data_IF_301881199661
#
_entry.id   IF_301881199661
#
_cell.length_a   1.000
_cell.length_b   1.000
_cell.length_c   1.000
_cell.angle_alpha   90.00
_cell.angle_beta   90.00
_cell.angle_gamma   90.00
#
_symmetry.space_group_name_H-M   'P 1'
#
loop_
_entity.id
_entity.type
_entity.pdbx_description
1 polymer ?
#
# COMPACT_ATOMS: atom_id res chain seq x y z
N UNK A 1 -1.65 7.39 8.87
CA UNK A 1 -2.32 7.07 10.25
C UNK A 1 -3.24 8.50 10.21
N UNK A 2 -2.55 9.58 10.51
CA UNK A 2 -3.73 10.51 10.51
C UNK A 2 -4.88 11.07 9.48
N UNK A 3 -3.95 11.05 8.36
CA UNK A 3 -4.20 10.72 6.53
C UNK A 3 -5.83 9.99 6.19
N UNK A 4 -5.35 8.37 6.47
CA UNK A 4 -6.46 7.75 6.56
C UNK A 4 -6.99 7.12 6.94
N UNK A 5 -7.02 8.04 8.65
CA UNK A 5 -8.50 8.23 9.37
C UNK A 5 -9.35 9.50 8.64
N UNK A 6 -8.86 10.35 8.53
CA UNK A 6 -9.88 11.39 8.56
C UNK A 6 -10.46 10.73 7.23
N UNK A 7 -9.60 10.06 6.14
CA UNK A 7 -10.46 10.18 4.91
C UNK A 7 -11.43 8.70 5.06
N UNK A 8 -11.31 8.09 6.48
CA UNK A 8 -12.50 7.35 7.27
C UNK A 8 -13.78 8.29 7.38
N UNK A 9 -13.70 8.67 8.22
CA UNK A 9 -14.34 10.25 8.67
C UNK A 9 -14.98 10.70 7.55
N UNK A 10 -14.30 11.03 6.67
CA UNK A 10 -15.11 11.66 5.66
C UNK A 10 -16.03 11.20 4.62
N UNK A 11 -15.71 9.43 4.62
CA UNK A 11 -16.32 8.64 3.53
C UNK A 11 -17.58 8.42 3.94
N UNK A 12 -17.82 8.75 6.06
CA UNK A 12 -19.01 8.27 6.37
C UNK A 12 -20.12 9.85 6.22
N UNK A 13 -19.22 11.03 5.46
CA UNK A 13 -20.40 11.87 5.62
C UNK A 13 -21.20 11.71 4.02
N UNK A 14 -22.03 11.87 4.46
CA UNK A 14 -22.78 12.76 2.73
C UNK A 14 -22.35 13.35 2.12
N UNK A 15 -21.61 13.74 0.89
CA UNK A 15 -20.98 15.24 -0.10
C UNK A 15 -20.17 14.85 0.25
N UNK A 16 -19.20 14.23 1.22
CA UNK A 16 -17.34 14.25 1.22
C UNK A 16 -16.48 13.24 0.71
N UNK A 17 -17.29 12.83 -0.05
CA UNK A 17 -16.72 10.92 -1.17
C UNK A 17 -15.20 11.66 -1.55
N UNK A 18 -15.24 13.19 -2.35
CA UNK A 18 -14.39 13.27 -3.43
C UNK A 18 -12.85 13.35 -2.21
N UNK A 19 -13.35 14.58 -1.05
CA UNK A 19 -12.20 14.30 0.16
C UNK A 19 -11.92 13.44 0.70
N UNK A 20 -13.23 12.38 0.86
CA UNK A 20 -12.12 10.79 1.43
C UNK A 20 -10.99 10.26 0.49
N UNK A 21 -11.01 10.33 -0.61
CA UNK A 21 -10.46 9.20 -1.40
C UNK A 21 -9.21 10.12 -1.46
N UNK A 22 -8.99 11.84 -1.79
CA UNK A 22 -7.88 12.23 -1.64
C UNK A 22 -7.35 12.05 -0.33
N UNK A 23 -7.58 12.31 0.74
CA UNK A 23 -7.08 11.85 2.15
C UNK A 23 -6.26 10.23 2.38
N UNK A 24 -7.16 9.18 1.70
CA UNK A 24 -6.61 7.87 1.28
C UNK A 24 -5.82 7.99 0.78
N UNK A 25 -5.45 8.71 -0.58
CA UNK A 25 -4.68 8.41 -1.59
C UNK A 25 -3.45 9.18 -1.20
N UNK A 26 -3.39 10.76 -0.24
CA UNK A 26 -2.16 10.84 0.65
C UNK A 26 -2.08 10.07 1.04
N UNK A 27 -2.98 9.21 1.98
CA UNK A 27 -2.24 8.69 3.51
C UNK A 27 -1.35 7.33 2.88
N UNK A 28 -1.95 6.72 1.58
CA UNK A 28 -1.20 5.39 1.23
C UNK A 28 -0.02 5.87 0.14
N UNK A 29 0.37 7.40 -0.47
CA UNK A 29 1.61 7.99 -0.97
C UNK A 29 2.55 8.07 -0.25
N UNK A 30 2.47 8.04 1.14
CA UNK A 30 2.97 8.33 2.59
C UNK A 30 3.68 6.87 2.82
N UNK A 31 2.70 5.75 2.81
CA UNK A 31 3.10 4.32 3.14
C UNK A 31 4.14 4.08 1.94
N UNK A 32 3.95 4.78 0.29
CA UNK A 32 4.96 4.42 -0.58
C UNK A 32 6.21 4.79 -0.43
N UNK A 33 6.06 6.42 0.01
CA UNK A 33 7.98 7.09 0.48
C UNK A 33 8.32 6.03 1.31
N UNK A 34 7.25 5.70 2.36
CA UNK A 34 7.92 4.96 3.37
C UNK A 34 8.80 3.80 3.11
N UNK A 35 7.73 2.82 1.91
CA UNK A 35 8.57 1.99 1.58
C UNK A 35 9.85 2.33 0.93
N UNK A 36 9.76 2.83 -0.36
CA UNK A 36 11.06 3.49 -0.93
C UNK A 36 12.42 3.91 -0.06
N UNK A 37 12.30 4.44 1.19
CA UNK A 37 13.48 5.47 1.63
C UNK A 37 13.57 4.04 2.45
N UNK A 38 13.15 2.93 2.53
CA UNK A 38 14.04 1.64 3.48
C UNK A 38 13.84 0.44 2.58
N UNK A 39 13.36 0.65 1.32
CA UNK A 39 14.10 -0.22 -0.07
C UNK A 39 15.43 -0.08 0.07
N UNK A 40 16.00 -1.28 -0.01
CA UNK A 40 17.37 -1.77 -0.61
C UNK A 40 17.51 -1.17 -2.16
N UNK A 41 18.45 -0.90 -2.72
CA UNK A 41 18.65 -0.81 -4.63
C UNK A 41 18.02 -1.83 -4.94
N UNK A 42 16.56 -1.86 -5.69
CA UNK A 42 15.84 -2.63 -6.92
C UNK A 42 16.57 -2.79 -8.33
N UNK A 43 16.85 -3.73 -8.53
CA UNK A 43 17.79 -3.66 -10.26
C UNK A 43 16.43 -3.49 -11.21
N UNK A 44 16.97 -2.70 -11.80
CA UNK A 44 16.10 -1.74 -13.00
C UNK A 44 15.02 -3.49 -13.72
N UNK A 45 16.04 -4.59 -13.65
CA UNK A 45 15.48 -5.81 -14.48
C UNK A 45 14.57 -6.18 -13.84
N UNK A 46 14.09 -5.97 -12.29
CA UNK A 46 12.96 -6.85 -11.26
C UNK A 46 12.04 -5.42 -11.26
N UNK A 47 12.28 -4.51 -12.14
CA UNK A 47 11.40 -3.18 -11.99
C UNK A 47 10.73 -4.12 -13.35
N UNK A 48 10.77 -4.28 -14.40
CA UNK A 48 10.24 -3.99 -15.64
C UNK A 48 9.45 -5.25 -15.65
N UNK A 49 10.25 -6.59 -15.21
CA UNK A 49 9.14 -8.00 -15.16
C UNK A 49 8.22 -7.90 -14.17
N UNK A 50 8.49 -7.19 -12.96
CA UNK A 50 7.26 -6.66 -12.10
C UNK A 50 5.95 -5.86 -12.84
N UNK A 51 6.47 -4.78 -13.20
CA UNK A 51 5.78 -3.82 -14.55
C UNK A 51 4.31 -3.91 -14.79
N UNK A 52 4.51 -5.26 -15.95
CA UNK A 52 3.69 -6.26 -16.94
C UNK A 52 2.66 -6.59 -15.60
N UNK A 53 3.01 -7.32 -15.25
CA UNK A 53 1.90 -8.14 -14.15
C UNK A 53 0.49 -6.78 -13.10
N UNK A 54 1.59 -5.74 -12.98
CA UNK A 54 1.35 -4.67 -12.75
C UNK A 54 0.11 -4.13 -12.77
N UNK A 55 0.96 -3.92 -14.15
CA UNK A 55 -0.76 -3.19 -15.33
C UNK A 55 -1.14 -3.53 -15.73
N UNK A 56 -1.90 -5.50 -15.97
CA UNK A 56 -2.54 -6.25 -16.48
C UNK A 56 -4.09 -5.86 -14.91
N UNK A 57 -2.94 -5.91 -13.44
CA UNK A 57 -3.94 -5.99 -11.96
C UNK A 57 -4.23 -4.48 -12.40
N UNK A 58 -3.57 -3.31 -13.02
CA UNK A 58 -4.30 -2.07 -12.83
C UNK A 58 -5.18 -1.71 -14.06
N UNK A 59 -5.57 -2.21 -14.96
CA UNK A 59 -6.03 -2.04 -16.05
C UNK A 59 -7.45 -2.39 -15.71
N UNK A 60 -7.68 -3.58 -15.23
CA UNK A 60 -8.74 -4.60 -14.73
C UNK A 60 -10.29 -3.52 -14.29
N UNK A 61 -9.57 -2.94 -13.32
CA UNK A 61 -10.63 -2.17 -12.95
C UNK A 61 -10.79 -0.90 -13.80
N UNK A 62 -9.94 -0.09 -14.40
CA UNK A 62 -10.05 0.80 -15.13
C UNK A 62 -11.12 0.59 -15.81
N UNK A 63 -10.84 -0.22 -16.83
CA UNK A 63 -11.88 -0.56 -17.91
C UNK A 63 -12.73 -1.09 -17.45
N UNK A 64 -13.50 -1.80 -16.07
CA UNK A 64 -14.67 -2.34 -16.05
C UNK A 64 -15.50 -1.21 -14.93
N UNK A 65 -14.56 -0.15 -14.33
CA UNK A 65 -15.25 0.99 -13.90
C UNK A 65 -15.36 1.99 -14.70
N UNK A 66 -14.95 1.97 -15.84
CA UNK A 66 -14.90 3.37 -16.76
C UNK A 66 -16.29 3.67 -17.01
N UNK A 67 -17.32 2.79 -17.26
CA UNK A 67 -18.70 3.12 -17.65
C UNK A 67 -20.16 2.97 -16.71
N UNK A 68 -19.33 2.21 -15.27
CA UNK A 68 -20.39 2.46 -14.13
C UNK A 68 -20.23 3.42 -13.34
N UNK A 69 -18.66 4.63 -13.65
CA UNK A 69 -18.40 5.49 -12.89
C UNK A 69 -18.73 6.85 -13.02
N UNK A 70 -19.40 8.00 -12.58
CA UNK A 70 -19.82 9.53 -12.24
C UNK A 70 -18.13 9.95 -12.89
N UNK A 71 -18.38 10.65 -14.33
CA UNK A 71 -16.93 11.30 -14.60
C UNK A 71 -16.54 12.26 -13.62
N UNK A 72 -16.93 13.14 -12.78
CA UNK A 72 -17.06 13.97 -12.21
C UNK A 72 -16.25 13.52 -10.63
N UNK A 73 -16.49 11.91 -10.28
CA UNK A 73 -15.87 10.90 -9.28
C UNK A 73 -14.39 10.30 -9.60
N UNK A 74 -14.89 9.91 -11.02
CA UNK A 74 -13.97 8.57 -11.80
C UNK A 74 -12.45 9.05 -11.33
N UNK A 75 -11.97 10.27 -11.56
CA UNK A 75 -10.68 10.93 -11.44
C UNK A 75 -9.87 10.66 -9.94
N UNK A 76 -10.76 10.87 -9.05
CA UNK A 76 -10.38 10.83 -7.69
C UNK A 76 -10.33 9.32 -7.35
N UNK A 77 -11.44 8.30 -8.28
CA UNK A 77 -11.23 6.69 -7.63
C UNK A 77 -10.09 6.29 -8.33
N UNK A 78 -9.85 7.17 -9.61
CA UNK A 78 -8.57 6.38 -10.24
C UNK A 78 -6.97 7.19 -9.56
N UNK A 79 -7.20 8.47 -9.09
CA UNK A 79 -6.28 8.78 -8.52
C UNK A 79 -5.76 7.90 -6.85
N UNK A 80 -6.73 7.08 -6.40
CA UNK A 80 -6.77 6.59 -4.88
C UNK A 80 -6.31 5.05 -5.36
N UNK A 81 -6.78 4.72 -6.87
CA UNK A 81 -6.56 3.14 -7.08
C UNK A 81 -5.59 2.97 -7.71
N UNK A 82 -4.79 4.27 -7.97
CA UNK A 82 -3.31 3.94 -7.95
C UNK A 82 -2.32 4.42 -7.36
N UNK A 83 -2.96 4.74 -6.40
CA UNK A 83 -1.89 4.88 -4.99
C UNK A 83 -1.93 3.90 -4.44
N UNK A 84 -3.23 2.79 -4.56
CA UNK A 84 -3.30 1.55 -3.75
C UNK A 84 -2.47 0.84 -4.43
N UNK A 85 -1.99 0.85 -5.66
CA UNK A 85 -1.31 -0.02 -6.85
C UNK A 85 -0.18 -0.14 -7.23
N UNK A 86 0.37 1.10 -6.78
CA UNK A 86 1.38 1.66 -6.75
C UNK A 86 2.32 1.31 -5.39
N UNK A 87 1.36 1.04 -3.97
CA UNK A 87 1.94 0.80 -2.95
C UNK A 87 2.06 -0.80 -3.18
N UNK A 88 1.21 -1.66 -3.38
CA UNK A 88 1.30 -2.80 -3.71
C UNK A 88 2.45 -3.18 -5.05
N UNK A 89 2.80 -2.89 -5.83
CA UNK A 89 3.78 -2.69 -6.80
C UNK A 89 5.02 -2.74 -5.89
N UNK A 90 5.31 -1.16 -4.77
CA UNK A 90 6.38 -1.60 -4.64
C UNK A 90 7.06 -2.43 -3.28
N UNK A 91 5.83 -2.65 -2.77
CA UNK A 91 5.82 -3.82 -1.48
C UNK A 91 6.21 -5.38 -2.13
N UNK A 92 5.91 -5.61 -3.58
CA UNK A 92 6.03 -6.73 -4.17
C UNK A 92 7.28 -6.62 -4.54
N UNK A 93 8.04 -5.31 -5.19
CA UNK A 93 9.16 -5.41 -5.70
C UNK A 93 10.52 -5.52 -4.28
N UNK A 94 10.27 -4.90 -3.29
CA UNK A 94 10.80 -4.90 -1.90
C UNK A 94 10.73 -6.58 -2.00
N UNK A 95 10.01 -7.05 -1.65
CA UNK A 95 10.29 -8.82 -1.30
C UNK A 95 10.69 -9.48 -2.49
N UNK A 96 10.45 -9.37 -3.07
CA UNK A 96 11.25 -10.06 -4.26
C UNK A 96 12.72 -9.52 -4.45
N UNK A 97 13.16 -8.39 -4.50
CA UNK A 97 14.24 -7.86 -4.36
C UNK A 97 14.74 -9.07 -2.95
N UNK A 98 14.63 -8.95 -1.66
CA UNK A 98 15.18 -9.35 -0.66
C UNK A 98 14.13 -9.46 0.36
N UNK A 99 13.81 -11.41 -0.62
CA UNK A 99 12.80 -11.89 0.45
C UNK A 99 12.90 -12.96 2.15
N UNK A 100 12.24 -11.85 2.74
CA UNK A 100 12.55 -12.35 4.41
C UNK A 100 11.71 -11.72 5.34
N UNK A 101 11.73 -11.93 6.40
CA UNK A 101 10.28 -12.14 7.52
C UNK A 101 9.71 -10.49 7.50
N UNK A 102 10.49 -9.91 7.69
CA UNK A 102 10.25 -8.35 7.14
C UNK A 102 9.73 -7.47 6.40
N UNK A 103 9.88 -8.03 4.92
CA UNK A 103 9.34 -7.92 3.61
C UNK A 103 8.29 -8.55 3.47
N UNK A 104 8.35 -9.73 4.09
CA UNK A 104 6.99 -10.65 4.10
C UNK A 104 5.41 -9.27 4.71
N UNK A 105 5.68 -8.73 5.49
CA UNK A 105 4.82 -8.18 6.45
C UNK A 105 4.68 -6.88 5.26
N UNK A 106 5.47 -6.17 4.97
CA UNK A 106 5.34 -4.98 4.09
C UNK A 106 4.53 -5.65 2.80
N UNK A 107 4.80 -6.72 2.01
CA UNK A 107 3.95 -7.32 1.12
C UNK A 107 2.60 -7.68 1.50
N UNK A 108 2.83 -8.06 2.51
CA UNK A 108 1.44 -8.87 3.37
C UNK A 108 0.11 -7.46 3.15
N UNK A 109 1.06 -6.18 3.64
CA UNK A 109 0.04 -4.90 3.67
C UNK A 109 -0.55 -4.44 2.45
N UNK A 110 0.27 -4.71 1.78
CA UNK A 110 0.67 -4.19 0.37
C UNK A 110 -0.81 -5.12 -0.41
N UNK A 111 -0.42 -6.63 -0.31
CA UNK A 111 -1.63 -7.17 -1.34
C UNK A 111 -3.22 -7.25 -0.05
N UNK A 112 -3.09 -7.44 0.97
CA UNK A 112 -4.41 -6.94 2.53
C UNK A 112 -5.07 -5.83 1.75
N UNK A 113 -4.27 -5.12 1.40
CA UNK A 113 -4.74 -3.64 1.02
C UNK A 113 -5.55 -3.18 -0.66
N UNK A 114 -5.14 -3.88 -1.37
CA UNK A 114 -5.79 -4.37 -2.68
C UNK A 114 -6.76 -5.28 -2.50
N UNK A 115 -6.34 -6.15 -2.02
CA UNK A 115 -7.66 -7.10 -1.93
C UNK A 115 -8.90 -5.63 -0.82
N UNK A 116 -8.72 -5.48 -0.17
CA UNK A 116 -9.25 -4.61 1.09
C UNK A 116 -10.44 -3.38 -0.34
N UNK A 117 -8.97 -3.09 -1.03
CA UNK A 117 -10.08 -2.02 -1.78
C UNK A 117 -10.59 -2.62 -3.35
N UNK A 118 -10.23 -3.46 -3.81
CA UNK A 118 -11.48 -4.41 -4.85
C UNK A 118 -12.81 -4.81 -4.36
N UNK A 119 -13.16 -5.33 -2.77
CA UNK A 119 -14.14 -5.10 -2.30
C UNK A 119 -14.85 -4.49 -2.30
N UNK A 120 -13.58 -3.13 -1.71
CA UNK A 120 -14.56 -1.83 -1.38
C UNK A 120 -14.91 -0.62 -2.70
N UNK A 121 -14.62 -1.20 -3.97
CA UNK A 121 -15.16 -0.73 -5.06
C UNK A 121 -15.77 -1.36 -5.46
N UNK A 122 -16.15 -2.37 -5.39
CA UNK A 122 -17.22 -3.35 -5.98
C UNK A 122 -18.32 -3.18 -5.34
N UNK A 123 -17.84 -3.15 -3.79
CA UNK A 123 -19.75 -2.85 -2.91
C UNK A 123 -20.09 -1.69 -3.49
N UNK A 124 -19.54 -0.49 -3.29
CA UNK A 124 -19.59 0.77 -3.57
C UNK A 124 -20.42 0.78 -5.10
N UNK A 125 -20.49 0.37 -6.15
CA UNK A 125 -20.60 0.31 -7.44
C UNK A 125 -21.89 -0.82 -7.95
N UNK A 126 -21.75 -1.94 -6.98
CA UNK A 126 -22.94 -3.21 -7.17
C UNK A 126 -23.67 -3.03 -6.17
N UNK A 127 -24.34 -2.06 -4.70
CA UNK A 127 -24.28 -2.03 -4.22
C UNK A 127 -24.75 -3.60 -3.16
N UNK A 128 -23.97 -4.22 -2.44
CA UNK A 128 -23.85 -5.35 -1.39
C UNK A 128 -24.25 -5.10 0.10
N UNK A 129 -24.38 -5.86 0.44
CA UNK A 129 -24.54 -5.70 2.23
C UNK A 129 -23.80 -5.53 2.92
N UNK A 130 -24.12 -4.66 4.33
CA UNK A 130 -23.26 -4.24 5.50
C UNK A 130 -22.62 -5.36 5.94
N UNK A 131 -22.23 -6.33 5.59
CA UNK A 131 -21.21 -7.21 6.44
C UNK A 131 -19.79 -7.15 5.18
N UNK A 132 -20.01 -6.70 4.10
CA UNK A 132 -19.09 -6.62 3.70
C UNK A 132 -18.36 -5.41 3.51
N UNK A 133 -18.55 -4.41 4.15
CA UNK A 133 -18.19 -3.32 5.18
C UNK A 133 -17.45 -3.74 6.33
N UNK A 134 -17.90 -4.55 6.60
CA UNK A 134 -17.28 -4.93 8.34
C UNK A 134 -15.91 -5.02 8.15
N UNK A 135 -16.08 -6.32 6.69
CA UNK A 135 -14.65 -7.38 5.88
C UNK A 135 -13.61 -6.14 5.65
N UNK A 136 -13.72 -5.11 5.15
CA UNK A 136 -13.06 -4.03 4.45
C UNK A 136 -12.34 -3.03 5.57
N UNK A 137 -13.08 -2.91 6.83
CA UNK A 137 -12.55 -2.42 7.77
C UNK A 137 -11.64 -2.87 8.78
N UNK A 138 -12.00 -4.24 9.01
CA UNK A 138 -11.10 -5.85 9.01
C UNK A 138 -9.88 -5.21 8.55
N UNK A 139 -9.83 -6.05 7.33
CA UNK A 139 -8.56 -5.61 6.27
C UNK A 139 -8.03 -4.53 6.11
N UNK A 140 -8.44 -3.33 6.39
CA UNK A 140 -7.96 -2.03 6.24
C UNK A 140 -7.11 -1.67 7.81
N UNK A 141 -7.07 -2.38 9.21
CA UNK A 141 -7.24 -2.30 10.01
C UNK A 141 -5.97 -3.38 10.02
N UNK A 142 -5.93 -4.63 9.47
CA UNK A 142 -5.09 -5.17 9.38
C UNK A 142 -4.07 -5.02 8.43
N UNK A 143 -3.90 -4.34 7.39
CA UNK A 143 -3.31 -3.95 6.65
C UNK A 143 -2.67 -2.71 7.53
N UNK A 144 -2.86 -1.83 8.38
CA UNK A 144 -2.30 -0.93 9.05
C UNK A 144 -1.34 -1.19 10.20
N UNK A 145 -1.48 -2.41 10.90
CA UNK A 145 -0.63 -3.58 11.70
C UNK A 145 -0.14 -4.22 11.09
N UNK A 146 0.20 -4.70 9.89
CA UNK A 146 1.54 -5.20 9.15
C UNK A 146 1.93 -4.27 8.45
N UNK A 147 1.95 -3.06 8.25
CA UNK A 147 2.65 -1.70 8.23
C UNK A 147 3.47 -1.51 8.99
N UNK A 148 2.95 -1.61 10.55
CA UNK A 148 3.47 -0.79 11.42
C UNK A 148 4.58 -2.00 11.88
N UNK A 149 4.09 -3.22 12.00
CA UNK A 149 4.73 -4.35 12.22
C UNK A 149 6.35 -4.33 11.28
N UNK A 150 6.08 -4.07 9.97
CA UNK A 150 7.20 -4.00 9.14
C UNK A 150 8.21 -2.72 9.59
N UNK A 151 7.96 -1.80 10.01
CA UNK A 151 8.03 -0.36 10.32
C UNK A 151 9.29 -0.65 11.34
N UNK A 152 8.71 -1.24 12.71
CA UNK A 152 9.47 -1.59 14.08
C UNK A 152 10.29 -2.76 13.55
N UNK A 153 10.22 -3.60 12.88
CA UNK A 153 11.12 -4.73 12.84
C UNK A 153 12.17 -4.17 11.93
N UNK A 154 11.93 -3.37 10.74
CA UNK A 154 13.59 -2.61 10.00
C UNK A 154 13.88 -2.07 11.18
N UNK A 155 13.53 -1.44 11.40
CA UNK A 155 14.40 -0.20 12.63
C UNK A 155 15.17 -1.10 13.61
N UNK A 156 14.42 -2.27 14.12
CA UNK A 156 15.30 -3.07 15.24
C UNK A 156 16.62 -3.51 13.81
N UNK A 157 16.21 -3.95 12.91
CA UNK A 157 17.38 -4.73 12.21
C UNK A 157 18.58 -3.71 11.73
N UNK A 158 18.22 -2.83 11.47
CA UNK A 158 18.69 -1.37 11.19
C UNK A 158 19.92 -0.68 12.73
N UNK A 159 19.19 -0.78 13.61
CA UNK A 159 19.78 -0.64 14.58
C UNK A 159 20.91 -2.07 15.41
N UNK A 160 20.77 -3.10 14.84
CA UNK A 160 21.58 -4.19 14.82
C UNK A 160 22.67 -4.26 13.97
N UNK A 161 22.68 -3.73 12.90
CA UNK A 161 23.72 -3.47 12.04
C UNK A 161 24.60 -2.48 12.19
N UNK A 162 24.27 -1.60 12.80
CA UNK A 162 25.18 -0.63 13.45
C UNK A 162 26.42 -1.17 14.31
N UNK A 163 26.21 -1.88 15.29
CA UNK A 163 26.71 -1.69 16.61
C UNK A 163 27.95 -3.18 15.91
N UNK A 164 27.37 -3.84 14.65
CA UNK A 164 28.84 -4.69 14.10
C UNK A 164 29.53 -4.09 13.17
N UNK A 165 29.08 -3.37 12.17
CA UNK A 165 30.13 -2.91 11.68
C UNK A 165 31.01 -1.64 12.59
N UNK A 166 30.77 -1.09 13.44
CA UNK A 166 31.85 -0.42 14.51
C UNK A 166 32.67 -1.03 15.05
N UNK A 167 32.28 -2.33 15.13
CA UNK A 167 33.38 -3.80 15.51
C UNK A 167 34.15 -4.09 14.44
N UNK A 168 33.76 -4.54 13.49
CA UNK A 168 34.59 -4.65 12.29
C UNK A 168 35.34 -3.80 12.05
N UNK A 169 35.05 -2.38 12.18
CA UNK A 169 36.59 -1.34 11.56
C UNK A 169 37.24 -1.66 12.40
N UNK A 170 37.00 -1.16 13.70
CA UNK A 170 37.98 -1.40 14.73
C UNK A 170 39.10 -2.55 15.09
N UNK A 171 38.77 -3.28 14.17
CA UNK A 171 39.69 -4.58 13.94
C UNK A 171 40.34 -4.23 12.38
N UNK A 172 40.26 -3.79 11.89
CA UNK A 172 40.89 -3.69 10.46
C UNK A 172 41.92 -2.48 11.15
N UNK A 173 41.75 -1.75 11.55
CA UNK A 173 42.95 -0.51 12.33
C UNK A 173 44.10 -0.94 13.26
N UNK A 174 43.83 -2.63 13.26
CA UNK A 174 44.69 -2.82 14.34
C UNK A 174 45.94 -3.70 13.56
#
# INVERSE_FOLDING_TARGET
>A
MLATFLGIIFLNIKGYFNIALIFYAIGVFLYVVISLKTAEVIPIKTIIIATIPFLIVYLVPLILYSDAVQIEVFNFIMIYVFCVGLFFFITTLVYINKPNKINLWLLSSGVVFLISTIIHGYNLFFKFLITIRVGVVITFLFMHYAMYKYIVLKAIENDREIPSQKQQTSRLVK
#
